data_IF_029347948723
#
_entry.id   IF_029347948723
#
_cell.length_a   1.000
_cell.length_b   1.000
_cell.length_c   1.000
_cell.angle_alpha   90.00
_cell.angle_beta   90.00
_cell.angle_gamma   90.00
#
_symmetry.space_group_name_H-M   'P 1'
#
loop_
_entity.id
_entity.type
_entity.pdbx_description
1 polymer ?
#
# COMPACT_ATOMS: atom_id res chain seq x y z
N UNK A 1 1.74 19.97 33.67
CA UNK A 1 0.68 20.12 31.44
C UNK A 1 -0.80 20.36 32.30
N UNK A 2 -1.76 21.48 32.34
CA UNK A 2 -2.89 21.87 32.82
C UNK A 2 -3.62 21.39 31.51
N UNK A 3 -4.55 20.40 32.02
CA UNK A 3 -5.54 19.24 31.29
C UNK A 3 -6.60 20.40 30.68
N UNK A 4 -6.73 21.25 29.94
CA UNK A 4 -8.29 21.68 30.06
C UNK A 4 -9.63 21.00 29.86
N UNK A 5 -10.07 21.03 30.86
CA UNK A 5 -11.45 20.02 30.79
C UNK A 5 -12.71 20.61 30.29
N UNK A 6 -12.67 21.91 29.86
CA UNK A 6 -13.36 22.39 28.20
C UNK A 6 -13.23 21.57 27.24
N UNK A 7 -11.83 21.42 26.88
CA UNK A 7 -11.43 21.18 25.73
C UNK A 7 -11.98 19.30 25.97
N UNK A 8 -11.52 19.19 26.81
CA UNK A 8 -11.64 17.15 26.49
C UNK A 8 -13.33 16.87 26.61
N UNK A 9 -14.07 18.04 27.01
CA UNK A 9 -15.50 17.47 26.83
C UNK A 9 -15.88 17.58 25.17
N UNK A 10 -15.46 18.46 24.21
CA UNK A 10 -15.48 18.70 23.03
C UNK A 10 -14.95 17.57 22.52
N UNK A 11 -13.85 17.38 22.82
CA UNK A 11 -12.99 15.83 22.05
C UNK A 11 -13.88 14.73 21.91
N UNK A 12 -14.26 14.40 23.51
CA UNK A 12 -15.50 13.14 24.04
C UNK A 12 -16.80 13.82 22.92
N UNK A 13 -17.60 14.81 22.74
CA UNK A 13 -18.48 14.99 21.89
C UNK A 13 -17.92 14.69 20.20
N UNK A 14 -16.91 15.22 19.76
CA UNK A 14 -16.59 14.85 18.58
C UNK A 14 -16.18 13.27 18.54
N UNK A 15 -15.84 12.29 19.16
CA UNK A 15 -15.52 10.75 19.80
C UNK A 15 -17.01 9.98 19.26
N UNK A 16 -17.80 10.62 19.96
CA UNK A 16 -19.27 10.16 19.92
C UNK A 16 -19.43 10.42 18.19
N UNK A 17 -19.34 11.54 17.80
CA UNK A 17 -19.76 11.94 16.52
C UNK A 17 -19.06 11.03 15.38
N UNK A 18 -18.03 10.82 15.22
CA UNK A 18 -17.28 9.77 15.03
C UNK A 18 -17.40 8.69 14.60
N UNK A 19 -17.64 8.01 15.86
CA UNK A 19 -18.15 6.43 16.40
C UNK A 19 -19.24 6.30 15.60
N UNK A 20 -20.69 7.35 15.88
CA UNK A 20 -22.07 7.39 15.12
C UNK A 20 -21.66 7.42 13.04
N UNK A 21 -21.07 7.84 12.74
CA UNK A 21 -20.56 8.31 11.28
C UNK A 21 -19.95 6.64 10.67
N UNK A 22 -18.99 6.35 11.87
CA UNK A 22 -18.25 5.09 11.34
C UNK A 22 -19.33 3.88 10.97
N UNK A 23 -20.11 3.86 12.31
CA UNK A 23 -21.21 2.50 12.01
C UNK A 23 -22.29 2.58 11.08
N UNK A 24 -22.31 4.33 10.54
CA UNK A 24 -22.83 4.30 9.64
C UNK A 24 -22.42 4.30 7.90
N UNK A 25 -21.34 3.85 8.14
CA UNK A 25 -20.48 3.46 7.10
C UNK A 25 -20.45 4.99 6.07
N UNK A 26 -19.83 6.01 6.98
CA UNK A 26 -19.44 6.77 5.90
C UNK A 26 -17.78 7.30 6.58
N UNK A 27 -16.95 6.16 5.92
CA UNK A 27 -15.77 6.43 6.71
C UNK A 27 -15.04 7.55 6.17
N UNK A 28 -15.13 7.94 4.89
CA UNK A 28 -14.27 8.79 4.25
C UNK A 28 -14.75 10.11 4.61
N UNK A 29 -15.77 10.57 5.30
CA UNK A 29 -16.46 12.18 5.96
C UNK A 29 -15.57 11.85 7.35
N UNK A 30 -15.35 10.84 7.83
CA UNK A 30 -14.48 10.43 9.51
C UNK A 30 -13.10 10.43 9.23
N UNK A 31 -12.66 10.10 8.66
CA UNK A 31 -11.15 10.35 8.08
C UNK A 31 -10.48 11.78 9.09
N UNK A 32 -11.01 12.71 8.21
CA UNK A 32 -10.14 14.25 8.53
C UNK A 32 -10.29 14.31 10.18
N UNK A 33 -11.74 14.15 10.57
CA UNK A 33 -12.35 14.17 12.08
C UNK A 33 -11.03 13.56 12.90
N UNK A 34 -11.03 12.37 12.48
CA UNK A 34 -9.66 11.16 13.55
C UNK A 34 -8.72 11.95 13.44
N UNK A 35 -8.24 11.87 12.55
CA UNK A 35 -7.04 12.85 12.26
C UNK A 35 -6.58 13.79 13.54
N UNK A 36 -8.17 15.01 13.18
CA UNK A 36 -7.60 15.62 14.29
C UNK A 36 -7.85 15.72 15.60
N UNK A 37 -8.85 14.80 15.64
CA UNK A 37 -9.10 14.38 17.36
C UNK A 37 -7.48 13.46 18.00
N UNK A 38 -6.89 13.09 17.21
CA UNK A 38 -5.34 12.44 17.47
C UNK A 38 -4.45 13.20 17.64
N UNK A 39 -4.63 14.46 16.54
CA UNK A 39 -3.73 15.43 17.10
C UNK A 39 -3.89 16.33 18.04
N UNK A 40 -5.66 16.03 18.75
CA UNK A 40 -5.73 17.06 19.95
C UNK A 40 -5.24 16.55 21.23
N UNK A 41 -5.78 15.22 20.85
CA UNK A 41 -4.80 14.43 22.20
C UNK A 41 -3.90 14.22 22.41
N UNK A 42 -2.60 14.73 21.70
CA UNK A 42 -1.48 14.90 21.33
C UNK A 42 -1.29 15.83 22.16
N UNK A 43 -1.67 17.38 21.71
CA UNK A 43 -1.80 18.73 22.26
C UNK A 43 -1.94 18.47 23.88
N UNK A 44 -2.79 17.93 24.19
CA UNK A 44 -3.18 17.96 25.48
C UNK A 44 -2.38 16.85 26.67
N UNK A 45 -1.59 15.96 26.23
CA UNK A 45 -0.39 14.89 26.64
C UNK A 45 -0.95 13.84 26.52
N UNK A 46 -2.35 13.65 26.17
CA UNK A 46 -2.75 11.90 26.10
C UNK A 46 -2.07 11.25 25.30
N UNK A 47 -0.75 10.90 25.03
CA UNK A 47 -0.24 10.14 24.42
C UNK A 47 -0.93 8.76 23.62
N UNK A 48 -0.82 8.25 24.83
CA UNK A 48 -1.06 6.61 25.08
C UNK A 48 -2.55 6.69 24.56
N UNK A 49 -3.27 7.50 24.59
CA UNK A 49 -4.93 7.34 23.97
C UNK A 49 -4.46 7.92 22.61
N UNK A 50 -3.95 8.83 21.78
CA UNK A 50 -3.68 9.59 20.34
C UNK A 50 -3.03 8.26 19.82
N UNK A 51 -2.26 7.42 20.92
CA UNK A 51 -1.57 6.36 19.74
C UNK A 51 -2.55 5.08 19.55
N UNK A 52 -2.99 4.75 20.25
CA UNK A 52 -3.60 3.94 20.54
C UNK A 52 -4.76 3.67 19.16
N UNK A 53 -5.72 5.26 19.26
CA UNK A 53 -6.58 6.01 18.34
C UNK A 53 -5.69 5.57 17.02
N UNK A 54 -4.46 6.51 16.90
CA UNK A 54 -3.75 5.69 15.38
C UNK A 54 -3.57 4.49 15.02
N UNK A 55 -3.00 4.02 15.91
CA UNK A 55 -2.94 2.39 15.44
C UNK A 55 -4.42 1.65 14.94
N UNK A 56 -5.67 1.94 15.78
CA UNK A 56 -7.01 1.38 14.87
C UNK A 56 -6.86 2.09 13.68
N UNK A 57 -6.85 3.10 13.45
CA UNK A 57 -7.00 4.14 12.70
C UNK A 57 -6.00 3.63 10.94
N UNK A 58 -4.92 3.46 11.51
CA UNK A 58 -3.97 3.00 10.18
C UNK A 58 -4.58 1.44 10.04
N UNK A 59 -4.62 0.62 11.04
CA UNK A 59 -5.51 -0.52 10.84
C UNK A 59 -6.55 -0.63 9.85
N UNK A 60 -8.00 0.17 10.43
CA UNK A 60 -8.95 0.37 9.24
C UNK A 60 -8.45 0.61 8.19
N UNK A 61 -7.65 1.86 7.38
CA UNK A 61 -7.50 2.36 6.46
C UNK A 61 -6.73 1.00 5.64
N UNK A 62 -5.77 0.42 6.41
CA UNK A 62 -5.29 -0.56 5.47
C UNK A 62 -5.85 -1.53 5.11
N UNK A 63 -6.82 -2.00 5.95
CA UNK A 63 -7.97 -2.84 5.59
C UNK A 63 -8.67 -2.87 4.91
N UNK A 64 -9.07 -1.00 4.85
CA UNK A 64 -9.93 -0.74 3.70
C UNK A 64 -9.32 -0.30 2.33
N UNK A 65 -8.21 -0.25 2.32
CA UNK A 65 -7.70 -0.20 1.17
C UNK A 65 -6.73 -1.23 0.23
N UNK A 66 -6.69 -2.47 1.15
CA UNK A 66 -6.45 -3.97 -0.07
C UNK A 66 -7.68 -3.65 -0.68
N UNK A 67 -6.95 -3.82 -2.06
CA UNK A 67 -8.20 -4.38 -3.25
C UNK A 67 -8.36 -5.88 -3.29
N UNK A 68 -9.30 -6.27 -3.58
CA UNK A 68 -9.75 -7.59 -3.24
C UNK A 68 -8.98 -7.90 -4.87
N UNK A 69 -7.88 -8.25 -4.85
CA UNK A 69 -7.37 -8.94 -6.22
C UNK A 69 -7.65 -10.41 -5.95
N UNK A 70 -9.11 -10.40 -6.18
CA UNK A 70 -10.01 -11.85 -7.27
C UNK A 70 -9.65 -11.48 -8.26
N UNK A 71 -8.35 -11.73 -9.03
CA UNK A 71 -7.54 -12.02 -10.28
C UNK A 71 -7.32 -13.49 -9.75
N UNK A 72 -7.68 -14.28 -10.36
CA UNK A 72 -7.31 -15.65 -10.58
C UNK A 72 -6.10 -15.79 -11.33
N UNK A 73 -4.67 -15.60 -10.78
CA UNK A 73 -3.69 -16.34 -11.41
C UNK A 73 -3.57 -17.53 -11.93
N UNK A 74 -3.94 -17.44 -13.23
CA UNK A 74 -4.11 -18.52 -14.66
C UNK A 74 -1.84 -18.88 -14.44
N UNK A 75 -2.41 -20.05 -13.25
CA UNK A 75 -0.61 -20.75 -13.43
C UNK A 75 -0.52 -21.74 -14.57
N UNK A 76 0.22 -20.66 -15.50
CA UNK A 76 0.77 -21.13 -16.71
C UNK A 76 1.52 -22.26 -16.19
N UNK A 77 1.33 -23.60 -16.63
CA UNK A 77 2.14 -24.81 -16.57
C UNK A 77 3.60 -24.81 -16.81
N UNK A 78 4.41 -24.99 -15.94
CA UNK A 78 5.66 -25.13 -16.51
C UNK A 78 5.84 -26.06 -17.65
N UNK A 79 6.04 -25.38 -18.99
CA UNK A 79 6.24 -26.06 -19.73
C UNK A 79 7.78 -27.09 -19.99
N UNK A 80 7.12 -28.40 -20.71
CA UNK A 80 8.11 -29.67 -19.94
C UNK A 80 9.59 -29.14 -20.84
N UNK A 81 10.55 -28.78 -20.22
CA UNK A 81 11.85 -28.23 -20.79
C UNK A 81 12.16 -29.08 -21.44
N UNK A 82 12.53 -29.15 -23.01
CA UNK A 82 13.05 -29.74 -24.01
C UNK A 82 14.32 -29.76 -23.71
N UNK A 83 14.91 -30.61 -22.95
CA UNK A 83 16.43 -31.56 -23.06
C UNK A 83 16.76 -32.05 -24.66
N UNK A 84 17.59 -31.26 -25.26
CA UNK A 84 18.12 -31.70 -26.61
C UNK A 84 19.37 -30.72 -26.89
N UNK A 85 20.49 -31.33 -26.37
CA UNK A 85 21.60 -31.96 -26.86
C UNK A 85 21.99 -31.87 -28.23
N UNK A 86 23.04 -30.82 -28.32
CA UNK A 86 24.25 -31.11 -28.69
C UNK A 86 25.16 -29.76 -29.04
N UNK A 87 25.99 -29.72 -28.83
CA UNK A 87 27.54 -28.18 -29.62
C UNK A 87 27.59 -28.59 -30.61
N UNK A 88 27.09 -27.92 -31.67
CA UNK A 88 27.63 -27.67 -33.35
C UNK A 88 28.46 -26.94 -33.66
N UNK A 89 30.06 -27.80 -33.06
CA UNK A 89 31.38 -27.55 -33.59
C UNK A 89 31.42 -26.43 -34.71
N UNK A 90 32.30 -25.51 -34.75
CA UNK A 90 32.56 -24.50 -35.34
C UNK A 90 33.21 -25.26 -36.84
N UNK A 91 32.89 -25.79 -37.87
CA UNK A 91 33.45 -25.69 -39.01
C UNK A 91 34.14 -24.47 -40.35
N UNK A 92 35.39 -24.65 -39.99
CA UNK A 92 35.73 -23.34 -40.92
C UNK A 92 35.88 -23.83 -42.76
N UNK A 93 35.32 -22.98 -42.88
CA UNK A 93 34.96 -22.79 -44.52
C UNK A 93 33.34 -22.55 -44.83
N UNK A 94 33.19 -21.48 -44.35
CA UNK A 94 33.10 -20.72 -45.71
C UNK A 94 33.75 -19.43 -45.72
N UNK A 95 34.32 -18.75 -46.38
CA UNK A 95 35.34 -17.72 -47.05
C UNK A 95 34.42 -16.61 -47.53
N UNK A 96 34.24 -15.82 -47.27
CA UNK A 96 34.24 -14.27 -48.11
C UNK A 96 32.77 -14.03 -47.92
N UNK A 97 32.22 -12.99 -48.41
CA UNK A 97 31.44 -12.26 -48.33
C UNK A 97 30.14 -12.06 -46.93
N UNK A 98 29.95 -10.87 -46.08
CA UNK A 98 30.09 -9.88 -46.51
C UNK A 98 30.02 -8.59 -45.24
N UNK A 99 31.24 -7.98 -45.12
CA UNK A 99 31.81 -7.14 -44.88
C UNK A 99 31.66 -5.45 -45.52
N UNK A 100 30.45 -5.53 -45.58
CA UNK A 100 29.50 -4.14 -46.01
C UNK A 100 27.92 -3.97 -45.17
N UNK A 101 28.05 -3.31 -44.46
CA UNK A 101 28.26 -1.65 -44.55
C UNK A 101 28.54 -1.33 -42.86
N UNK A 102 29.49 -0.11 -43.12
CA UNK A 102 29.80 1.00 -41.73
C UNK A 102 28.54 1.25 -41.75
N UNK A 103 28.70 2.10 -40.39
CA UNK A 103 28.24 3.43 -39.93
C UNK A 103 27.55 4.12 -40.25
N UNK A 104 25.97 4.46 -40.95
CA UNK A 104 25.45 5.82 -40.92
C UNK A 104 25.12 6.28 -39.83
N UNK A 105 25.36 7.58 -39.55
CA UNK A 105 25.08 8.69 -38.61
C UNK A 105 23.82 8.69 -38.54
#
# INVERSE_FOLDING_TARGET
MVQDPKKIKILEGLEKKIKRRLLQGKTQEVIPDLRYLITQYRELGLREKADLMEMVFNQFVTESLIPQENEPVELEEPTPYKESDKPKLMSRKDKKESLQFLHRD
#
